data_IF_430259001609
#
_entry.id   IF_430259001609
#
_cell.length_a   1.000
_cell.length_b   1.000
_cell.length_c   1.000
_cell.angle_alpha   90.00
_cell.angle_beta   90.00
_cell.angle_gamma   90.00
#
_symmetry.space_group_name_H-M   'P 1'
#
loop_
_entity.id
_entity.type
_entity.pdbx_description
1 polymer ?
#
# COMPACT_ATOMS: atom_id res chain seq x y z
N UNK A 1 29.00 -24.33 -2.70
CA UNK A 1 29.20 -23.38 -3.68
C UNK A 1 28.79 -22.73 -4.26
N UNK A 2 28.70 -23.75 -5.65
CA UNK A 2 28.01 -23.74 -6.28
C UNK A 2 26.84 -23.44 -7.00
N UNK A 3 25.77 -23.98 -5.99
CA UNK A 3 24.34 -23.67 -5.82
C UNK A 3 23.48 -22.45 -5.39
N UNK A 4 24.62 -21.59 -4.40
CA UNK A 4 23.95 -20.48 -4.42
C UNK A 4 24.01 -19.16 -5.36
N UNK A 5 24.98 -19.87 -6.62
CA UNK A 5 25.49 -18.84 -8.10
C UNK A 5 24.81 -19.03 -8.75
N UNK A 6 23.76 -20.39 -8.91
CA UNK A 6 23.01 -20.82 -10.16
C UNK A 6 21.38 -20.24 -9.85
N UNK A 7 21.47 -19.76 -8.49
CA UNK A 7 20.16 -19.36 -8.16
C UNK A 7 19.73 -17.60 -8.03
N UNK A 8 21.08 -17.52 -7.46
CA UNK A 8 21.38 -15.88 -8.02
C UNK A 8 21.04 -15.91 -9.51
N UNK A 9 22.36 -16.72 -10.36
CA UNK A 9 21.89 -16.43 -11.66
C UNK A 9 20.44 -16.69 -12.46
N UNK A 10 19.54 -17.98 -11.97
CA UNK A 10 18.23 -17.69 -12.18
C UNK A 10 17.39 -16.66 -12.11
N UNK A 11 17.57 -15.89 -10.91
CA UNK A 11 17.11 -14.51 -10.25
C UNK A 11 17.20 -13.35 -10.93
N UNK A 12 18.30 -13.51 -11.80
CA UNK A 12 18.86 -12.45 -12.35
C UNK A 12 18.05 -12.11 -13.78
N UNK A 13 18.08 -13.61 -14.00
CA UNK A 13 17.69 -13.94 -15.42
C UNK A 13 16.37 -13.87 -15.52
N UNK A 14 15.29 -13.95 -14.35
CA UNK A 14 13.93 -13.83 -14.51
C UNK A 14 13.83 -12.42 -14.62
N UNK A 15 15.00 -11.49 -13.67
CA UNK A 15 14.60 -9.97 -13.82
C UNK A 15 14.87 -9.41 -15.02
N UNK A 16 15.81 -9.87 -15.67
CA UNK A 16 16.22 -9.28 -16.84
C UNK A 16 15.33 -9.82 -18.10
N UNK A 17 14.29 -10.78 -17.83
CA UNK A 17 13.13 -11.20 -18.80
C UNK A 17 12.54 -10.60 -18.53
N UNK A 18 11.79 -10.27 -17.11
CA UNK A 18 10.85 -9.36 -16.73
C UNK A 18 10.89 -7.99 -17.33
N UNK A 19 12.37 -7.57 -17.23
CA UNK A 19 12.35 -5.95 -17.68
C UNK A 19 12.45 -6.11 -19.16
N UNK A 20 13.16 -6.97 -19.69
CA UNK A 20 12.77 -6.78 -21.37
C UNK A 20 11.43 -6.86 -21.73
N UNK A 21 10.25 -7.65 -21.23
CA UNK A 21 9.03 -7.57 -21.35
C UNK A 21 8.62 -6.41 -21.31
N UNK A 22 8.84 -5.57 -20.35
CA UNK A 22 8.32 -4.34 -19.49
C UNK A 22 9.07 -3.57 -20.67
N UNK A 23 10.08 -3.80 -21.30
CA UNK A 23 10.87 -2.89 -22.17
C UNK A 23 9.84 -2.71 -23.26
N UNK A 24 10.12 -3.98 -23.58
CA UNK A 24 8.63 -4.32 -25.05
C UNK A 24 7.57 -3.29 -24.90
N UNK A 25 6.93 -3.50 -23.96
CA UNK A 25 5.59 -2.99 -23.78
C UNK A 25 5.46 -1.31 -23.84
N UNK A 26 7.09 -0.80 -22.84
CA UNK A 26 6.52 0.59 -22.86
C UNK A 26 6.87 0.81 -23.74
N UNK A 27 7.51 0.50 -25.00
CA UNK A 27 8.10 1.25 -26.64
C UNK A 27 7.29 1.28 -27.54
N UNK A 28 5.69 0.83 -27.21
CA UNK A 28 4.62 1.66 -28.04
C UNK A 28 4.52 3.00 -28.45
N UNK A 29 4.59 3.23 -29.70
CA UNK A 29 4.32 4.50 -30.37
C UNK A 29 2.56 4.15 -29.20
N UNK A 30 2.42 5.42 -28.17
CA UNK A 30 1.26 5.72 -27.21
C UNK A 30 1.00 7.13 -28.07
N UNK A 31 0.19 7.06 -29.49
CA UNK A 31 -0.53 8.06 -29.69
C UNK A 31 -1.37 8.92 -28.96
N UNK A 32 -0.80 10.23 -28.85
CA UNK A 32 -1.14 11.59 -28.32
C UNK A 32 -2.61 11.68 -27.69
N UNK A 33 -3.52 10.85 -28.63
CA UNK A 33 -4.98 11.13 -28.45
C UNK A 33 -5.07 9.87 -28.47
N UNK A 34 -5.84 9.54 -27.24
CA UNK A 34 -6.24 7.60 -27.38
C UNK A 34 -8.23 8.24 -27.59
N UNK A 35 -8.28 7.63 -28.04
CA UNK A 35 -10.02 7.08 -27.95
C UNK A 35 -10.63 7.32 -26.71
N UNK A 36 -9.80 6.71 -25.17
CA UNK A 36 -10.22 6.93 -24.35
C UNK A 36 -10.16 8.49 -23.69
N UNK A 37 -9.08 8.89 -24.37
CA UNK A 37 -8.84 10.68 -23.60
C UNK A 37 -10.14 11.57 -24.22
N UNK A 38 -10.15 11.27 -25.48
CA UNK A 38 -11.39 12.13 -26.38
C UNK A 38 -12.99 11.76 -25.72
N UNK A 39 -13.12 10.03 -25.07
CA UNK A 39 -14.59 9.80 -24.87
C UNK A 39 -14.63 10.59 -23.20
N UNK A 40 -13.63 10.62 -22.32
CA UNK A 40 -13.41 11.17 -20.70
C UNK A 40 -13.63 12.79 -21.00
N UNK A 41 -12.97 13.34 -22.22
CA UNK A 41 -12.82 14.73 -22.77
C UNK A 41 -14.64 15.47 -22.68
N UNK A 42 -14.97 14.28 -23.37
CA UNK A 42 -16.48 15.07 -23.92
C UNK A 42 -17.25 14.11 -23.41
N UNK A 43 -17.51 12.74 -22.53
CA UNK A 43 -18.54 12.37 -22.09
C UNK A 43 -18.64 12.34 -20.00
N UNK A 44 -17.32 12.68 -19.93
CA UNK A 44 -17.07 12.68 -18.61
C UNK A 44 -17.96 13.37 -17.45
N UNK A 45 -18.32 14.58 -18.01
CA UNK A 45 -19.38 14.94 -16.85
C UNK A 45 -20.65 14.52 -16.86
N UNK A 46 -20.82 13.84 -17.98
CA UNK A 46 -22.72 13.34 -18.38
C UNK A 46 -22.68 11.97 -17.62
N UNK A 47 -21.22 10.72 -18.05
CA UNK A 47 -21.51 9.88 -17.41
C UNK A 47 -21.16 9.89 -15.96
N UNK A 48 -20.67 10.82 -15.19
CA UNK A 48 -20.09 10.49 -13.96
C UNK A 48 -20.84 11.19 -12.85
N UNK A 49 -21.78 12.54 -13.74
CA UNK A 49 -22.05 13.74 -12.94
C UNK A 49 -21.02 14.36 -12.61
N UNK A 50 -19.70 14.66 -12.55
CA UNK A 50 -19.09 15.34 -12.13
C UNK A 50 -18.40 16.48 -13.39
N UNK A 51 -18.20 17.51 -12.77
CA UNK A 51 -18.14 18.93 -13.77
C UNK A 51 -16.58 19.05 -13.65
N UNK A 52 -15.60 18.16 -12.99
CA UNK A 52 -14.84 18.09 -12.82
C UNK A 52 -14.14 16.91 -13.66
N UNK A 53 -13.23 17.12 -14.77
CA UNK A 53 -12.63 16.40 -15.38
C UNK A 53 -11.75 15.40 -14.43
N UNK A 54 -10.76 15.84 -13.56
CA UNK A 54 -9.73 15.01 -12.59
C UNK A 54 -10.80 14.12 -11.81
N UNK A 55 -11.89 14.83 -11.46
CA UNK A 55 -12.85 13.99 -10.48
C UNK A 55 -13.60 12.61 -11.06
N UNK A 56 -13.98 13.26 -12.59
CA UNK A 56 -14.46 12.35 -13.24
C UNK A 56 -13.71 11.02 -13.18
N UNK A 57 -12.76 11.30 -13.62
CA UNK A 57 -11.13 10.53 -13.82
C UNK A 57 -11.53 9.70 -12.56
N UNK A 58 -11.00 9.89 -10.99
CA UNK A 58 -11.02 9.45 -9.80
C UNK A 58 -11.88 9.31 -8.97
N UNK A 59 -12.74 9.53 -9.37
CA UNK A 59 -13.91 8.97 -8.42
C UNK A 59 -15.57 8.36 -9.60
N UNK A 60 -15.10 8.93 -10.80
CA UNK A 60 -16.13 8.19 -11.62
C UNK A 60 -15.33 6.86 -12.17
N UNK A 61 -14.61 7.14 -13.36
CA UNK A 61 -13.89 5.69 -13.84
C UNK A 61 -13.31 4.96 -12.78
N UNK A 62 -12.74 5.33 -11.88
CA UNK A 62 -11.41 4.95 -10.89
C UNK A 62 -11.56 4.91 -9.33
N UNK A 63 -12.89 4.96 -9.25
CA UNK A 63 -13.35 5.20 -8.22
C UNK A 63 -13.10 3.37 -6.69
N UNK A 64 -12.46 2.73 -7.44
CA UNK A 64 -11.80 1.53 -7.03
C UNK A 64 -10.97 1.81 -6.23
N UNK A 65 -9.51 2.32 -7.15
CA UNK A 65 -8.67 2.51 -7.10
C UNK A 65 -8.07 3.40 -6.26
N UNK A 66 -8.64 4.88 -5.94
CA UNK A 66 -8.91 5.57 -4.87
C UNK A 66 -9.25 4.57 -3.34
N UNK A 67 -10.69 4.43 -3.73
CA UNK A 67 -11.07 4.01 -2.39
C UNK A 67 -10.36 2.47 -2.12
N UNK A 68 -9.69 2.06 -2.73
CA UNK A 68 -8.56 1.07 -2.11
C UNK A 68 -7.07 2.14 -1.87
N UNK A 69 -6.66 2.83 -2.40
CA UNK A 69 -5.91 3.50 -1.79
C UNK A 69 -5.80 4.10 0.11
N UNK A 70 -7.46 4.70 -0.24
CA UNK A 70 -8.10 5.37 1.11
C UNK A 70 -8.49 3.94 2.25
N UNK A 71 -8.68 2.88 1.98
CA UNK A 71 -8.66 2.28 2.43
C UNK A 71 -7.59 1.30 3.21
N UNK A 72 -6.28 1.60 2.47
CA UNK A 72 -5.50 1.08 2.88
C UNK A 72 -4.83 1.82 4.15
N UNK A 73 -4.38 3.24 3.60
CA UNK A 73 -4.19 4.31 4.65
C UNK A 73 -4.80 4.64 6.43
N UNK A 74 -5.85 3.94 5.77
CA UNK A 74 -7.46 4.30 6.95
C UNK A 74 -6.40 2.81 8.07
N UNK A 75 -6.10 1.75 7.35
CA UNK A 75 -6.03 0.32 7.94
C UNK A 75 -4.18 0.89 8.70
N UNK A 76 -3.66 1.52 7.90
CA UNK A 76 -2.21 1.46 8.25
C UNK A 76 -2.30 2.64 9.88
N UNK A 77 -2.70 3.76 9.58
CA UNK A 77 -2.96 4.30 10.73
C UNK A 77 -4.21 4.08 11.82
N UNK A 78 -5.17 3.38 11.60
CA UNK A 78 -5.78 2.44 12.90
C UNK A 78 -4.66 1.30 13.40
N UNK A 79 -4.32 0.94 12.50
CA UNK A 79 -3.12 -0.29 13.41
C UNK A 79 -2.10 0.39 14.19
N UNK A 80 -1.42 1.18 13.63
CA UNK A 80 -0.50 2.19 14.04
C UNK A 80 -1.11 2.65 15.53
N UNK A 81 -2.37 2.99 15.62
CA UNK A 81 -2.81 3.61 16.60
C UNK A 81 -3.03 2.13 17.90
N UNK A 82 -3.44 0.95 17.32
CA UNK A 82 -3.75 0.05 18.41
C UNK A 82 -2.48 -0.47 18.37
N UNK A 83 -1.21 -0.25 17.87
CA UNK A 83 0.04 -0.71 18.61
C UNK A 83 0.46 0.39 19.43
N UNK A 84 0.15 1.04 19.32
CA UNK A 84 0.65 2.24 19.89
C UNK A 84 -0.17 2.29 21.19
N UNK A 85 -1.47 1.64 21.60
CA UNK A 85 -1.80 1.86 22.99
C UNK A 85 -0.78 1.33 23.79
N UNK A 86 -0.78 2.06 24.96
CA UNK A 86 -0.36 1.83 25.72
C UNK A 86 -0.78 0.82 27.01
N UNK A 87 -0.20 -0.42 27.11
CA UNK A 87 -0.99 -0.97 27.95
C UNK A 87 -0.78 -0.41 29.07
N UNK A 88 -2.02 -1.39 29.88
CA UNK A 88 -2.86 -0.66 30.79
C UNK A 88 -2.03 -1.73 32.11
N UNK A 89 -0.99 -1.56 32.25
CA UNK A 89 -0.37 -2.34 33.54
C UNK A 89 -1.03 -2.06 34.80
N UNK A 90 -1.73 -2.82 35.04
CA UNK A 90 -2.42 -2.77 36.36
C UNK A 90 -1.57 -2.93 37.41
N UNK A 91 -1.20 -2.00 38.22
CA UNK A 91 -0.44 -1.81 39.33
C UNK A 91 -0.79 -2.21 40.55
N UNK A 92 -1.13 -3.92 40.62
CA UNK A 92 -1.05 -5.02 41.67
C UNK A 92 0.63 -5.08 42.30
N UNK A 93 0.86 -4.03 43.21
CA UNK A 93 1.73 -4.12 43.93
C UNK A 93 1.34 -5.43 45.07
N UNK A 94 1.62 -6.70 44.99
CA UNK A 94 1.89 -7.89 46.21
C UNK A 94 3.02 -7.39 47.33
N UNK A 95 2.12 -6.28 48.43
CA UNK A 95 2.86 -6.26 49.62
C UNK A 95 2.95 -7.57 50.58
N UNK A 96 4.03 -8.47 50.16
CA UNK A 96 4.62 -9.39 51.18
C UNK A 96 6.11 -8.80 51.59
N UNK A 97 6.08 -8.17 52.55
CA UNK A 97 7.35 -7.90 53.33
C UNK A 97 7.18 -9.00 54.61
N UNK A 98 7.78 -10.71 54.56
CA UNK A 98 8.21 -10.83 55.20
C UNK A 98 10.07 -11.33 55.29
N UNK A 99 10.31 -10.53 56.44
CA UNK A 99 11.62 -10.52 56.99
C UNK A 99 11.99 -9.49 58.00
N UNK A 100 12.16 -9.52 59.32
CA UNK A 100 13.25 -10.41 59.65
C UNK A 100 14.48 -9.62 60.20
N UNK A 101 14.13 -9.22 61.19
CA UNK A 101 15.63 -8.43 62.24
C UNK A 101 14.98 -8.32 63.71
N UNK A 102 15.04 -9.59 64.27
CA UNK A 102 15.23 -8.94 65.64
C UNK A 102 16.60 -8.39 65.88
N UNK A 103 17.00 -7.43 66.72
CA UNK A 103 17.37 -7.22 68.45
C UNK A 103 17.21 -6.03 68.89
N UNK A 104 16.61 -6.27 69.93
CA UNK A 104 16.72 -5.77 71.73
C UNK A 104 15.93 -6.54 72.24
#
# INVERSE_FOLDING_TARGET
MKSGRLTAAAEILVLLLTAFFLYQGLRGDHGEESEIRRHIIENGSSETGALNLVTSIYLGYRAFDTLGETMVLLLAVSGGLFLLKPGSSGNGHDERGEDGYGQD
#
